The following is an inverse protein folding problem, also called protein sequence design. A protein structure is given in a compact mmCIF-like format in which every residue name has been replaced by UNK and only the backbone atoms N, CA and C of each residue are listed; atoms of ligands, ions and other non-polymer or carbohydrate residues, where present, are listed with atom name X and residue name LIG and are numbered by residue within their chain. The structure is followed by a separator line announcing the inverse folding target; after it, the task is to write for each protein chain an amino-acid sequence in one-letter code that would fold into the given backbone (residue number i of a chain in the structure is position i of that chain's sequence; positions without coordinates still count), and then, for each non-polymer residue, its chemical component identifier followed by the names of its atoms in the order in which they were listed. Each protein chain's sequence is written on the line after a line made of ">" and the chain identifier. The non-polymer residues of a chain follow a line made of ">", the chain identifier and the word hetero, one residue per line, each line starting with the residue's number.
data_IF_609598652858
#
_entry.id   IF_609598652858
#
_cell.length_a   1.000
_cell.length_b   1.000
_cell.length_c   1.000
_cell.angle_alpha   90.00
_cell.angle_beta   90.00
_cell.angle_gamma   90.00
#
_symmetry.space_group_name_H-M   'P 1'
#
loop_
_entity.id
_entity.type
_entity.pdbx_description
1 polymer ?
#
# COMPACT_ATOMS: atom_id res chain seq x y z
N UNK A 1 -16.01 -14.66 61.02
CA UNK A 1 -15.20 -15.97 60.75
C UNK A 1 -16.09 -16.57 59.88
N UNK A 2 -15.92 -16.58 58.38
CA UNK A 2 -16.90 -17.45 57.47
C UNK A 2 -16.15 -17.64 56.37
N UNK A 3 -15.71 -18.92 56.08
CA UNK A 3 -16.67 -19.89 54.99
C UNK A 3 -16.31 -19.26 53.65
N UNK A 4 -15.63 -20.15 52.79
CA UNK A 4 -15.54 -21.34 52.53
C UNK A 4 -14.63 -21.80 51.36
N UNK A 5 -13.57 -22.86 51.28
CA UNK A 5 -13.29 -23.93 50.31
C UNK A 5 -12.71 -23.70 49.14
N UNK A 6 -11.72 -24.14 48.90
CA UNK A 6 -11.53 -25.25 47.98
C UNK A 6 -11.54 -25.34 46.21
N UNK A 7 -10.78 -25.80 45.93
CA UNK A 7 -9.90 -27.38 45.63
C UNK A 7 -9.41 -26.56 43.81
N UNK A 8 -8.15 -26.73 43.67
CA UNK A 8 -7.24 -27.79 43.21
C UNK A 8 -7.59 -28.20 41.56
N UNK A 9 -6.46 -28.17 41.19
CA UNK A 9 -6.03 -28.81 39.93
C UNK A 9 -6.38 -28.59 38.72
N UNK A 10 -5.75 -28.17 37.30
CA UNK A 10 -4.95 -28.98 36.23
C UNK A 10 -6.00 -29.06 35.52
N UNK A 11 -5.91 -28.83 34.40
CA UNK A 11 -6.21 -29.05 32.88
C UNK A 11 -5.05 -28.65 31.41
N UNK A 12 -4.27 -29.33 30.96
CA UNK A 12 -3.53 -29.22 30.15
C UNK A 12 -4.56 -30.02 29.07
N UNK A 13 -4.46 -29.48 27.64
CA UNK A 13 -5.47 -29.92 26.68
C UNK A 13 -4.27 -29.95 25.50
N UNK A 14 -3.82 -30.63 24.32
CA UNK A 14 -3.25 -30.73 22.94
C UNK A 14 -4.68 -30.91 22.17
N UNK A 15 -4.94 -30.24 21.04
CA UNK A 15 -5.29 -30.74 19.54
C UNK A 15 -4.77 -29.33 18.32
N UNK A 16 -3.42 -30.70 17.53
CA UNK A 16 -4.20 -31.43 16.40
C UNK A 16 -4.51 -30.72 15.63
N UNK A 17 -3.99 -30.11 14.51
CA UNK A 17 -3.80 -30.49 12.92
C UNK A 17 -5.37 -29.86 11.92
N UNK A 18 -5.31 -29.64 11.18
CA UNK A 18 -6.29 -29.38 10.22
C UNK A 18 -6.43 -28.16 8.93
N UNK A 19 -5.76 -28.03 8.26
CA UNK A 19 -6.34 -27.48 6.63
C UNK A 19 -6.97 -26.59 6.85
N UNK A 20 -7.53 -25.99 5.26
CA UNK A 20 -8.69 -25.07 4.86
C UNK A 20 -8.74 -23.80 5.20
N UNK A 21 -8.08 -22.70 5.19
CA UNK A 21 -8.77 -21.39 5.10
C UNK A 21 -9.42 -21.34 3.61
N UNK A 22 -11.07 -21.70 3.37
CA UNK A 22 -11.32 -21.40 2.28
C UNK A 22 -11.87 -19.77 2.14
N UNK A 23 -11.47 -19.50 1.07
CA UNK A 23 -12.08 -18.06 0.43
C UNK A 23 -13.43 -17.85 1.43
N UNK A 24 -13.29 -16.30 2.03
CA UNK A 24 -14.54 -15.36 2.67
C UNK A 24 -13.37 -14.02 2.87
N UNK A 25 -12.65 -14.07 2.62
CA UNK A 25 -12.42 -11.95 2.39
C UNK A 25 -13.15 -11.72 1.34
N UNK A 26 -13.79 -10.32 2.20
CA UNK A 26 -14.91 -9.75 1.11
C UNK A 26 -16.28 -9.65 1.78
N UNK A 27 -16.79 -8.83 2.39
CA UNK A 27 -18.16 -8.76 2.56
C UNK A 27 -18.56 -9.44 4.25
N UNK A 28 -18.08 -8.61 5.15
CA UNK A 28 -19.13 -8.50 6.13
C UNK A 28 -19.39 -7.14 6.60
N UNK A 29 -19.88 -6.42 5.97
CA UNK A 29 -20.56 -5.17 5.62
C UNK A 29 -21.32 -4.92 7.22
N UNK A 30 -21.34 -3.53 7.85
CA UNK A 30 -22.82 -3.10 8.14
C UNK A 30 -23.79 -3.76 8.15
N UNK A 31 -23.99 -4.41 9.41
CA UNK A 31 -25.63 -4.53 10.59
C UNK A 31 -25.07 -4.30 12.06
N UNK A 32 -24.86 -2.94 12.74
CA UNK A 32 -24.71 -3.11 13.96
C UNK A 32 -24.93 -1.70 14.56
N UNK A 33 -25.54 -0.96 14.19
CA UNK A 33 -25.83 0.69 14.41
C UNK A 33 -27.20 1.26 13.93
N UNK A 34 -28.20 0.77 14.55
CA UNK A 34 -29.69 1.40 14.04
C UNK A 34 -30.14 0.86 15.53
N UNK A 35 -30.01 1.08 16.22
CA UNK A 35 -30.72 1.57 17.65
C UNK A 35 -30.16 2.50 18.66
N UNK A 36 -31.12 3.66 19.48
CA UNK A 36 -30.88 4.47 20.07
C UNK A 36 -30.52 5.51 19.30
N UNK A 37 -31.66 7.22 18.85
CA UNK A 37 -32.78 7.57 20.04
C UNK A 37 -33.52 8.24 19.50
N UNK A 38 -34.78 8.44 19.82
CA UNK A 38 -36.09 9.54 20.32
C UNK A 38 -35.59 10.93 19.40
N UNK A 39 -36.34 11.05 19.41
CA UNK A 39 -36.84 12.64 18.56
C UNK A 39 -36.67 13.67 19.54
N UNK A 40 -36.31 14.93 19.59
CA UNK A 40 -36.46 16.13 20.12
C UNK A 40 -36.27 17.20 18.88
N UNK A 41 -36.92 18.34 19.10
CA UNK A 41 -37.51 19.49 17.86
C UNK A 41 -36.63 20.49 17.92
N UNK A 42 -35.92 21.40 17.07
CA UNK A 42 -36.08 23.12 17.34
C UNK A 42 -34.65 23.19 16.31
N UNK A 43 -35.14 24.11 15.28
CA UNK A 43 -34.61 25.35 15.05
C UNK A 43 -32.67 25.75 14.51
N UNK A 44 -32.77 26.08 13.24
CA UNK A 44 -31.48 26.52 12.79
C UNK A 44 -30.41 26.75 13.57
N UNK A 45 -29.44 26.23 12.22
CA UNK A 45 -28.27 27.10 11.64
C UNK A 45 -27.65 27.02 10.19
N UNK A 46 -27.89 27.69 9.59
CA UNK A 46 -27.07 27.19 7.81
C UNK A 46 -25.54 27.78 7.99
N UNK A 47 -25.00 25.98 8.63
CA UNK A 47 -23.52 26.31 8.85
C UNK A 47 -22.78 25.35 7.77
N UNK A 48 -22.12 25.14 6.79
CA UNK A 48 -21.20 24.16 6.09
C UNK A 48 -21.90 23.11 6.32
N UNK A 49 -22.87 22.59 5.08
CA UNK A 49 -22.59 21.64 4.11
C UNK A 49 -21.71 22.16 2.66
N UNK A 50 -20.52 21.67 3.38
CA UNK A 50 -19.62 21.26 2.20
C UNK A 50 -20.47 20.24 1.81
N UNK A 51 -20.79 19.29 0.39
CA UNK A 51 -20.74 18.57 0.42
C UNK A 51 -19.62 17.99 -0.39
N UNK A 52 -18.66 16.69 0.78
CA UNK A 52 -18.43 15.95 0.48
C UNK A 52 -18.73 15.19 -0.98
N UNK A 53 -18.59 15.64 -1.90
CA UNK A 53 -18.74 15.13 -3.18
C UNK A 53 -18.20 13.11 -2.87
N UNK A 54 -18.64 12.18 -2.38
CA UNK A 54 -18.04 11.13 -2.02
C UNK A 54 -17.73 10.52 -3.73
N UNK A 55 -15.79 10.88 -3.52
CA UNK A 55 -15.21 10.45 -4.92
C UNK A 55 -15.29 8.90 -4.84
N UNK A 56 -16.05 7.94 -5.53
CA UNK A 56 -16.14 6.67 -5.45
C UNK A 56 -15.13 6.14 -6.05
N UNK A 57 -14.01 6.59 -7.09
CA UNK A 57 -12.77 6.22 -7.03
C UNK A 57 -11.86 7.03 -7.33
N UNK A 58 -10.72 7.05 -7.10
CA UNK A 58 -9.40 7.93 -7.09
C UNK A 58 -8.49 7.72 -7.87
N UNK A 59 -7.67 8.17 -8.44
CA UNK A 59 -5.96 8.03 -9.22
C UNK A 59 -5.07 8.72 -8.16
N UNK A 60 -4.08 8.17 -7.85
CA UNK A 60 -2.95 8.33 -6.88
C UNK A 60 -1.79 7.81 -7.92
N UNK A 61 -1.13 8.97 -8.18
CA UNK A 61 0.57 8.80 -8.90
C UNK A 61 1.19 8.86 -7.59
N UNK A 62 1.66 7.62 -7.33
CA UNK A 62 2.80 6.86 -6.53
C UNK A 62 4.59 7.29 -6.97
N UNK A 63 5.37 7.84 -6.65
CA UNK A 63 6.59 8.47 -7.06
C UNK A 63 7.41 8.15 -5.80
N UNK A 64 8.05 6.72 -6.18
CA UNK A 64 9.32 6.27 -5.17
C UNK A 64 10.46 6.07 -5.36
N UNK A 65 11.75 5.79 -4.97
CA UNK A 65 13.11 5.60 -5.07
C UNK A 65 13.21 4.35 -5.42
N UNK A 66 13.62 3.68 -6.53
CA UNK A 66 14.75 2.17 -7.37
C UNK A 66 15.00 1.44 -5.91
N UNK A 67 15.69 2.02 -5.03
CA UNK A 67 16.13 1.28 -4.07
C UNK A 67 14.95 1.54 -2.83
N UNK A 68 14.36 0.23 -2.46
CA UNK A 68 12.90 0.30 -1.36
C UNK A 68 13.80 0.84 -0.10
N UNK A 69 14.94 0.76 0.16
CA UNK A 69 15.80 1.24 1.22
C UNK A 69 15.68 2.35 1.78
N UNK A 70 15.86 3.20 0.42
CA UNK A 70 15.91 4.74 0.91
C UNK A 70 15.47 5.47 1.10
N UNK A 71 15.78 6.72 1.69
CA UNK A 71 15.13 7.94 2.31
C UNK A 71 15.34 9.25 2.12
N UNK A 72 15.21 9.85 1.45
CA UNK A 72 15.79 11.34 1.04
C UNK A 72 15.41 11.89 2.38
N UNK A 73 17.01 12.69 2.36
CA UNK A 73 17.25 13.56 3.60
C UNK A 73 16.16 14.40 3.50
N UNK A 74 16.25 15.29 4.86
CA UNK A 74 14.64 16.45 5.32
C UNK A 74 14.82 17.27 4.35
N UNK A 75 15.99 18.00 3.78
CA UNK A 75 15.98 19.50 2.99
C UNK A 75 15.56 18.76 1.53
N UNK A 76 15.89 17.46 1.54
CA UNK A 76 15.72 16.53 -0.42
C UNK A 76 14.19 16.44 -0.69
N UNK A 77 13.52 16.46 0.55
CA UNK A 77 11.87 16.23 1.10
C UNK A 77 11.46 17.48 0.65
N UNK A 78 11.63 18.59 1.53
CA UNK A 78 11.42 19.64 1.69
C UNK A 78 11.19 20.66 0.28
N UNK A 79 12.79 20.21 -0.89
CA UNK A 79 12.80 20.25 -1.92
C UNK A 79 11.90 20.09 -2.92
N UNK A 80 12.08 18.86 -2.60
CA UNK A 80 10.93 17.67 -3.32
C UNK A 80 9.66 18.08 -3.15
N UNK A 81 9.35 18.52 -2.20
CA UNK A 81 7.39 19.25 -2.23
C UNK A 81 7.48 20.32 -2.53
N UNK A 82 8.46 21.28 -2.61
CA UNK A 82 8.31 22.81 -3.34
C UNK A 82 7.80 22.61 -4.47
N UNK A 83 9.06 21.80 -5.57
CA UNK A 83 8.88 21.40 -6.52
C UNK A 83 7.43 20.78 -7.03
N UNK A 84 7.28 19.70 -6.05
CA UNK A 84 6.02 19.44 -6.80
C UNK A 84 4.34 20.02 -6.54
N UNK A 85 4.25 20.69 -5.52
CA UNK A 85 3.69 21.81 -5.16
C UNK A 85 3.45 22.91 -6.55
N UNK A 86 4.76 23.18 -6.90
CA UNK A 86 4.68 23.95 -7.97
C UNK A 86 3.80 23.24 -9.42
N UNK A 87 4.51 22.22 -9.63
CA UNK A 87 3.67 21.23 -10.88
C UNK A 87 2.32 20.99 -10.91
N UNK A 88 2.06 20.42 -9.56
CA UNK A 88 0.73 19.77 -9.46
C UNK A 88 -0.29 21.11 -8.53
N UNK A 89 -0.54 22.11 -9.18
CA UNK A 89 -1.88 23.39 -8.60
C UNK A 89 -2.67 22.72 -7.76
N UNK A 90 -3.17 23.22 -6.38
CA UNK A 90 -4.70 22.22 -6.04
C UNK A 90 -4.46 21.23 -5.79
N UNK A 91 -3.58 20.17 -6.05
CA UNK A 91 -4.28 19.06 -5.43
C UNK A 91 -3.16 18.68 -4.40
N UNK A 92 -3.65 17.73 -3.39
CA UNK A 92 -3.10 16.99 -2.34
C UNK A 92 -1.95 16.24 -2.41
N UNK A 93 -0.42 16.37 -1.74
CA UNK A 93 0.99 16.13 -2.10
C UNK A 93 1.28 15.64 -0.53
N UNK A 94 1.40 14.20 -0.65
CA UNK A 94 1.64 13.50 0.64
C UNK A 94 3.12 13.07 0.45
N UNK A 95 3.90 13.04 1.85
CA UNK A 95 5.28 12.45 1.40
C UNK A 95 5.27 11.50 3.16
N UNK A 96 5.06 10.34 2.35
CA UNK A 96 4.85 9.31 3.00
C UNK A 96 6.63 8.29 3.63
N UNK A 97 6.56 8.28 4.66
CA UNK A 97 7.90 7.55 5.32
C UNK A 97 7.38 6.40 6.34
N UNK A 98 8.23 5.33 5.90
CA UNK A 98 7.68 3.80 6.70
C UNK A 98 8.85 3.46 7.35
N UNK A 99 8.55 2.80 8.89
CA UNK A 99 10.05 2.71 9.28
C UNK A 99 10.50 0.99 8.34
N UNK A 100 9.20 0.37 7.88
CA UNK A 100 9.98 -0.94 7.29
C UNK A 100 9.38 -0.46 5.63
N UNK A 101 10.24 -1.54 4.70
CA UNK A 101 9.76 -1.33 3.20
C UNK A 101 7.90 -1.41 3.51
N UNK A 102 7.96 -1.26 2.40
CA UNK A 102 6.10 -1.75 1.89
C UNK A 102 5.79 -1.60 0.45
N UNK A 103 5.11 -3.28 -0.20
CA UNK A 103 4.81 -2.76 -1.35
C UNK A 103 3.76 -1.66 -1.82
N UNK A 104 4.21 -1.40 -2.83
CA UNK A 104 3.66 0.05 -3.24
C UNK A 104 2.88 -0.34 -4.52
N UNK A 105 1.76 -0.65 -4.56
CA UNK A 105 0.73 -1.10 -5.71
C UNK A 105 -0.08 -0.16 -6.25
N UNK A 106 -0.33 -0.41 -7.80
CA UNK A 106 -1.33 -0.01 -8.44
C UNK A 106 -2.65 0.06 -8.54
N UNK A 107 -2.96 -0.73 -7.27
CA UNK A 107 -4.70 -1.16 -7.27
C UNK A 107 -5.18 -1.89 -8.10
N UNK A 108 -6.43 -1.48 -8.41
CA UNK A 108 -7.12 -1.57 -9.60
C UNK A 108 -6.47 -2.44 -10.87
N UNK A 109 -5.54 -1.27 -11.57
CA UNK A 109 -4.59 -1.48 -12.28
C UNK A 109 -3.86 -2.49 -13.05
N UNK A 110 -4.13 -3.73 -11.47
CA UNK A 110 -3.31 -4.95 -11.58
C UNK A 110 -3.10 -5.93 -12.78
N UNK A 111 -2.52 -6.20 -13.75
CA UNK A 111 -2.74 -6.93 -14.74
C UNK A 111 -1.99 -8.53 -14.46
N UNK A 112 -0.51 -8.25 -14.99
CA UNK A 112 0.59 -9.40 -14.86
C UNK A 112 1.87 -8.81 -14.36
N UNK A 113 2.52 -10.21 -13.74
CA UNK A 113 4.10 -10.29 -13.56
C UNK A 113 4.59 -11.07 -14.17
N UNK A 114 5.71 -10.18 -14.78
CA UNK A 114 6.86 -11.24 -16.33
C UNK A 114 8.08 -10.98 -15.39
N UNK A 115 8.72 -12.01 -15.90
CA UNK A 115 10.30 -12.23 -15.05
C UNK A 115 10.66 -11.30 -15.95
N UNK A 116 11.66 -10.92 -15.50
CA UNK A 116 12.66 -9.24 -15.84
C UNK A 116 14.20 -10.12 -16.80
N UNK A 117 14.40 -11.71 -16.37
CA UNK A 117 15.20 -11.93 -17.20
C UNK A 117 14.82 -12.54 -18.51
N UNK A 118 13.50 -13.42 -18.36
CA UNK A 118 13.33 -14.44 -19.78
C UNK A 118 12.00 -13.58 -20.44
N UNK A 119 10.94 -13.07 -20.05
CA UNK A 119 10.35 -11.87 -20.34
C UNK A 119 8.64 -12.74 -20.28
N UNK A 120 8.97 -14.24 -19.71
CA UNK A 120 7.44 -15.29 -19.68
C UNK A 120 6.83 -14.49 -18.35
N UNK A 121 5.67 -14.55 -18.48
CA UNK A 121 4.78 -14.72 -17.65
C UNK A 121 5.14 -15.36 -16.32
N UNK A 122 4.57 -15.04 -15.08
CA UNK A 122 4.53 -15.62 -13.61
C UNK A 122 3.64 -16.07 -13.41
N UNK A 123 3.31 -17.23 -13.01
CA UNK A 123 2.17 -17.66 -12.55
C UNK A 123 1.49 -16.61 -11.18
N UNK A 124 0.16 -16.16 -11.21
CA UNK A 124 -0.09 -15.51 -9.97
C UNK A 124 0.03 -15.73 -8.69
N UNK A 125 -0.49 -17.25 -8.70
CA UNK A 125 -0.31 -17.86 -7.20
C UNK A 125 1.29 -18.30 -6.88
N UNK A 126 2.41 -18.56 -7.70
CA UNK A 126 3.68 -18.30 -7.28
C UNK A 126 3.94 -17.33 -7.03
N UNK A 127 3.55 -15.94 -7.58
CA UNK A 127 4.22 -14.63 -7.59
C UNK A 127 3.49 -14.30 -6.02
N UNK A 128 2.32 -14.26 -5.69
CA UNK A 128 1.66 -14.28 -4.50
C UNK A 128 2.15 -15.12 -3.18
N UNK A 129 2.50 -16.44 -3.18
CA UNK A 129 2.94 -16.79 -2.11
C UNK A 129 4.78 -16.50 -1.86
N UNK A 130 4.95 -15.68 -3.11
CA UNK A 130 6.85 -15.43 -2.89
C UNK A 130 6.59 -13.75 -2.11
N UNK A 131 5.05 -13.16 -2.35
CA UNK A 131 4.99 -11.63 -1.93
C UNK A 131 4.40 -11.86 -0.29
N UNK A 132 3.68 -12.65 0.07
CA UNK A 132 3.11 -13.05 1.28
C UNK A 132 4.44 -13.46 2.19
N UNK A 133 5.16 -14.48 1.95
CA UNK A 133 6.75 -14.68 2.39
C UNK A 133 7.66 -13.66 3.09
N UNK A 134 8.13 -12.70 1.49
CA UNK A 134 8.05 -11.52 1.69
C UNK A 134 7.97 -10.38 2.68
N UNK A 135 6.64 -10.15 2.61
CA UNK A 135 5.60 -9.37 3.41
C UNK A 135 5.77 -9.72 5.03
N UNK A 136 5.78 -11.81 5.49
CA UNK A 136 6.02 -11.88 6.87
C UNK A 136 7.51 -11.41 7.39
N UNK A 137 8.44 -11.18 6.16
CA UNK A 137 9.61 -10.55 6.86
C UNK A 137 9.82 -8.82 6.53
N UNK A 138 8.74 -8.59 6.48
CA UNK A 138 8.06 -6.70 6.11
C UNK A 138 9.69 -6.15 4.75
N UNK A 139 9.59 -7.65 3.99
CA UNK A 139 9.98 -6.99 2.72
C UNK A 139 11.69 -6.61 2.77
N UNK A 140 12.16 -7.05 4.10
CA UNK A 140 13.74 -7.10 3.97
C UNK A 140 14.51 -8.04 2.96
N UNK A 141 13.50 -9.15 2.83
CA UNK A 141 14.12 -9.67 1.79
C UNK A 141 13.42 -10.12 0.37
N UNK A 142 13.92 -10.09 -0.44
CA UNK A 142 12.83 -9.62 -1.81
C UNK A 142 13.59 -10.42 -2.70
N UNK A 143 14.48 -11.39 -2.31
CA UNK A 143 15.04 -12.54 -3.33
C UNK A 143 13.96 -13.30 -3.99
N UNK A 144 14.52 -13.62 -5.30
CA UNK A 144 13.02 -14.44 -6.11
C UNK A 144 13.62 -15.28 -7.19
N UNK A 145 13.53 -16.78 -7.09
CA UNK A 145 13.75 -17.78 -8.25
C UNK A 145 12.58 -17.92 -9.04
N UNK A 146 12.96 -17.47 -10.10
CA UNK A 146 11.71 -17.20 -10.77
C UNK A 146 11.47 -18.96 -11.52
N UNK A 147 10.04 -18.90 -11.78
CA UNK A 147 9.57 -20.57 -12.11
C UNK A 147 10.27 -20.54 -13.72
N UNK A 148 10.02 -19.75 -14.66
CA UNK A 148 10.36 -19.51 -15.52
C UNK A 148 11.81 -20.30 -16.02
N UNK A 149 12.46 -19.94 -15.45
CA UNK A 149 14.15 -20.00 -15.78
C UNK A 149 14.72 -20.42 -14.56
N UNK A 150 14.46 -20.42 -14.11
CA UNK A 150 15.04 -21.11 -12.76
C UNK A 150 16.59 -20.32 -12.25
N UNK A 151 16.71 -18.69 -12.75
CA UNK A 151 17.29 -17.73 -12.06
C UNK A 151 16.96 -16.74 -11.01
N UNK A 152 17.95 -16.72 -10.21
CA UNK A 152 17.58 -15.75 -9.35
C UNK A 152 17.67 -14.00 -9.83
N UNK A 153 16.76 -13.41 -9.17
CA UNK A 153 16.23 -12.10 -8.97
C UNK A 153 15.40 -11.32 -7.67
N UNK A 154 14.99 -10.47 -8.15
CA UNK A 154 14.16 -9.58 -6.88
C UNK A 154 13.02 -9.54 -7.26
N UNK A 155 11.77 -9.79 -6.76
CA UNK A 155 10.77 -9.13 -6.58
C UNK A 155 10.72 -7.62 -6.58
N UNK A 156 11.41 -6.55 -7.01
CA UNK A 156 11.74 -5.52 -7.15
C UNK A 156 11.95 -5.09 -8.31
N UNK A 157 12.49 -5.82 -9.31
CA UNK A 157 13.15 -6.40 -10.34
C UNK A 157 12.15 -6.62 -11.76
N UNK A 158 11.32 -7.23 -11.49
CA UNK A 158 9.97 -8.10 -11.92
C UNK A 158 9.19 -7.33 -13.00
N UNK A 159 8.89 -7.52 -13.66
CA UNK A 159 8.27 -6.98 -14.66
C UNK A 159 6.61 -6.48 -14.35
N UNK A 160 6.16 -5.77 -13.55
CA UNK A 160 5.04 -5.48 -13.12
C UNK A 160 4.57 -4.69 -14.64
N UNK A 161 3.41 -5.46 -15.65
CA UNK A 161 2.46 -4.42 -16.70
C UNK A 161 1.37 -4.17 -15.58
N UNK A 162 1.74 -2.57 -15.98
CA UNK A 162 1.53 -1.55 -14.88
C UNK A 162 2.63 -1.99 -13.70
N UNK A 163 3.36 -0.65 -13.39
CA UNK A 163 4.24 -0.20 -12.66
C UNK A 163 3.61 -0.61 -11.23
N UNK A 164 4.81 -1.11 -10.52
CA UNK A 164 4.67 -1.36 -9.24
C UNK A 164 5.88 -1.48 -8.66
N UNK A 165 5.87 -1.52 -6.93
CA UNK A 165 7.62 -1.00 -6.71
C UNK A 165 7.44 -1.53 -4.62
N UNK A 166 8.29 -1.75 -3.94
CA UNK A 166 8.81 -1.54 -2.65
C UNK A 166 9.45 -0.49 -2.27
N UNK A 167 9.09 0.12 -0.98
CA UNK A 167 9.93 1.68 -0.84
C UNK A 167 8.96 1.84 0.39
N UNK A 168 10.26 2.33 1.22
CA UNK A 168 9.76 2.97 2.99
C UNK A 168 9.63 4.56 2.43
N UNK A 169 9.79 4.86 1.36
CA UNK A 169 9.63 6.52 1.45
C UNK A 169 8.47 6.90 -0.34
N UNK A 170 7.81 7.63 -0.06
CA UNK A 170 6.53 7.47 -1.20
C UNK A 170 6.03 8.70 -1.02
N UNK A 171 6.21 9.37 -2.21
CA UNK A 171 5.69 10.83 -2.45
C UNK A 171 4.72 10.58 -3.39
N UNK A 172 3.15 11.19 -2.85
CA UNK A 172 1.46 10.72 -3.82
C UNK A 172 1.29 12.37 -3.76
N UNK A 173 0.86 12.10 -5.30
CA UNK A 173 -0.29 13.25 -5.88
C UNK A 173 -1.74 12.80 -5.87
N UNK A 174 -3.04 12.98 -5.24
CA UNK A 174 -4.01 12.79 -5.55
C UNK A 174 -5.13 13.13 -6.40
N UNK A 175 -5.37 12.33 -7.81
CA UNK A 175 -6.50 12.94 -8.09
C UNK A 175 -5.22 14.03 -9.60
N UNK A 176 -4.33 13.34 -10.05
CA UNK A 176 -3.21 14.44 -10.90
C UNK A 176 -4.15 14.26 -12.18
N UNK A 177 -4.44 15.50 -12.77
CA UNK A 177 -5.00 15.08 -14.32
C UNK A 177 -3.82 15.20 -15.40
N UNK A 178 -2.64 15.24 -14.84
CA UNK A 178 -1.46 15.54 -16.05
C UNK A 178 -0.70 14.71 -15.72
N UNK A 179 0.19 13.57 -16.39
CA UNK A 179 1.37 13.01 -16.17
C UNK A 179 2.69 13.73 -16.17
N UNK A 180 3.45 13.29 -15.42
CA UNK A 180 4.64 14.60 -15.00
C UNK A 180 5.93 14.18 -16.33
N UNK A 181 6.00 14.85 -16.49
CA UNK A 181 6.74 15.35 -17.80
C UNK A 181 8.06 14.43 -17.63
N UNK A 182 9.15 13.81 -18.72
CA UNK A 182 10.44 13.34 -18.30
C UNK A 182 11.01 14.64 -17.61
N UNK A 183 10.79 16.30 -18.41
CA UNK A 183 11.66 17.01 -17.92
C UNK A 183 11.65 17.01 -16.22
N UNK A 184 10.46 17.20 -15.92
CA UNK A 184 10.32 17.76 -14.53
C UNK A 184 10.42 16.10 -13.53
N UNK A 185 10.48 14.86 -14.38
CA UNK A 185 11.16 13.67 -13.40
C UNK A 185 12.61 14.08 -13.53
N UNK A 186 13.14 14.21 -14.46
CA UNK A 186 14.38 14.38 -14.74
C UNK A 186 15.01 15.13 -13.22
N UNK A 187 14.10 16.25 -12.79
CA UNK A 187 14.26 17.52 -12.39
C UNK A 187 14.38 16.97 -10.57
N UNK A 188 13.06 16.23 -10.47
CA UNK A 188 13.02 15.77 -9.49
C UNK A 188 14.35 14.56 -8.72
N UNK A 189 14.55 13.47 -10.07
CA UNK A 189 15.27 12.53 -9.68
C UNK A 189 16.95 13.61 -8.94
N UNK A 190 16.83 14.70 -9.44
CA UNK A 190 18.31 15.15 -9.36
C UNK A 190 17.61 15.86 -7.55
N UNK A 191 16.48 16.84 -7.28
CA UNK A 191 16.16 17.06 -6.26
C UNK A 191 16.53 15.77 -5.35
N UNK A 192 16.23 14.74 -5.16
CA UNK A 192 15.77 13.33 -4.62
C UNK A 192 17.42 12.54 -4.08
N UNK A 193 18.10 12.88 -5.32
CA UNK A 193 18.95 12.18 -5.33
C UNK A 193 19.49 10.74 -5.79
N UNK A 194 18.40 10.23 -6.03
CA UNK A 194 18.18 8.56 -6.75
C UNK A 194 17.41 8.45 -7.86
N UNK A 195 17.44 7.72 -8.38
CA UNK A 195 16.57 7.07 -9.59
C UNK A 195 15.18 7.44 -9.24
N UNK A 196 14.37 7.04 -9.70
CA UNK A 196 12.73 7.33 -9.11
C UNK A 196 11.97 6.28 -9.91
N UNK A 197 10.96 5.87 -9.34
CA UNK A 197 9.91 4.39 -10.16
C UNK A 197 8.51 5.59 -9.98
N UNK A 198 7.56 5.54 -11.38
CA UNK A 198 6.47 6.23 -11.39
C UNK A 198 5.42 4.74 -10.97
N UNK A 199 4.38 5.03 -10.69
CA UNK A 199 3.52 4.34 -9.96
C UNK A 199 2.01 5.12 -10.42
N UNK A 200 1.05 4.42 -11.18
CA UNK A 200 -0.27 4.73 -11.06
C UNK A 200 -1.24 4.28 -10.60
N UNK A 201 -1.56 4.27 -9.37
CA UNK A 201 -3.08 3.30 -8.66
C UNK A 201 -4.51 4.06 -8.98
N UNK A 202 -5.22 3.26 -9.11
CA UNK A 202 -6.74 3.10 -9.15
C UNK A 202 -7.43 2.57 -7.83
N UNK A 203 -8.53 3.15 -7.46
CA UNK A 203 -9.21 2.76 -6.34
C UNK A 203 -10.16 3.20 -5.92
#
# INVERSE_FOLDING_TARGET
>A
MRIKSELNKKVRILAVGGNAMTRNFIYTFLALILLFSCSTHSSSTEENKREQKIKMSSTVLKIIPTNPSYVPGKKQQENANFFLTKLYKDKQIDFITTDTIKFIDQGENFNSVSCNLCGRNIEIEKWQNAMDEAYQKHFTNLEFVTPCCHRKTSLNDLTYHSAAGFSKFTMTITDPQDEIKEKDLIELRQIVGTPLKIIWAHY
#
